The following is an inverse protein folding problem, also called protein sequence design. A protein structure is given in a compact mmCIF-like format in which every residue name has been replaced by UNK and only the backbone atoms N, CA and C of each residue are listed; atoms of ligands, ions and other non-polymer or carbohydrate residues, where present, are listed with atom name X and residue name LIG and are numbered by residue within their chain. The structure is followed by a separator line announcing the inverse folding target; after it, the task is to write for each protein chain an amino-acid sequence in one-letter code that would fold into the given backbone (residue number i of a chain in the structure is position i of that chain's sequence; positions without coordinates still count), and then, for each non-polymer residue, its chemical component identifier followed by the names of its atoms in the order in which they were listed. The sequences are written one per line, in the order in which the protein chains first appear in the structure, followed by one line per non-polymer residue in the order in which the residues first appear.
data_IF_325970577430
#
_entry.id   IF_325970577430
#
_cell.length_a   1.000
_cell.length_b   1.000
_cell.length_c   1.000
_cell.angle_alpha   90.00
_cell.angle_beta   90.00
_cell.angle_gamma   90.00
#
_symmetry.space_group_name_H-M   'P 1'
#
loop_
_entity.id
_entity.type
_entity.pdbx_description
1 polymer ?
#
# COMPACT_ATOMS: atom_id res chain seq x y z
N UNK A 1 -33.13 -0.13 23.63
CA UNK A 1 -31.64 -0.63 22.65
C UNK A 1 -31.77 0.06 21.42
N UNK A 2 -30.59 0.08 20.81
CA UNK A 2 -30.06 0.60 19.48
C UNK A 2 -30.66 -0.64 18.95
N UNK A 3 -31.17 -0.42 17.28
CA UNK A 3 -31.42 -1.90 16.71
C UNK A 3 -30.04 -2.18 16.16
N UNK A 4 -30.08 -3.39 15.36
CA UNK A 4 -28.70 -3.66 14.83
C UNK A 4 -28.55 -4.35 13.71
N UNK A 5 -28.29 -4.52 12.90
CA UNK A 5 -27.84 -5.41 11.91
C UNK A 5 -26.71 -6.69 11.65
N UNK A 6 -27.17 -7.45 11.08
CA UNK A 6 -26.12 -8.98 11.25
C UNK A 6 -25.88 -9.35 9.60
N UNK A 7 -25.24 -10.08 9.11
CA UNK A 7 -25.08 -10.69 8.17
C UNK A 7 -24.67 -12.32 8.07
N UNK A 8 -24.94 -13.18 6.99
CA UNK A 8 -24.67 -14.33 6.88
C UNK A 8 -24.42 -14.89 5.48
N UNK A 9 -22.48 -14.49 5.52
CA UNK A 9 -21.92 -14.61 4.13
C UNK A 9 -21.60 -16.12 4.46
N UNK A 10 -21.13 -16.97 5.39
CA UNK A 10 -20.76 -17.80 4.78
C UNK A 10 -21.64 -19.38 6.05
N UNK A 11 -22.59 -20.07 5.53
CA UNK A 11 -23.25 -21.05 5.86
C UNK A 11 -22.94 -21.82 7.07
N UNK A 12 -21.79 -21.97 7.28
CA UNK A 12 -20.84 -22.98 8.49
C UNK A 12 -21.69 -21.41 9.84
N UNK A 13 -21.66 -20.35 9.76
CA UNK A 13 -22.97 -19.86 10.44
C UNK A 13 -23.99 -19.99 10.46
N UNK A 14 -24.82 -20.47 9.95
CA UNK A 14 -25.96 -20.22 9.75
C UNK A 14 -26.97 -20.45 10.86
N UNK A 15 -26.34 -21.31 12.09
CA UNK A 15 -27.00 -21.76 13.55
C UNK A 15 -27.48 -20.68 13.65
N UNK A 16 -26.35 -19.57 13.67
CA UNK A 16 -26.04 -18.03 14.50
C UNK A 16 -27.52 -17.14 14.35
N UNK A 17 -28.27 -17.43 13.42
CA UNK A 17 -29.04 -16.40 12.73
C UNK A 17 -30.17 -17.13 13.39
N UNK A 18 -30.69 -17.89 14.21
CA UNK A 18 -32.12 -18.10 15.10
C UNK A 18 -31.61 -17.65 15.83
N UNK A 19 -30.51 -17.24 16.78
CA UNK A 19 -30.29 -16.64 18.19
C UNK A 19 -29.68 -15.59 18.18
N UNK A 20 -29.48 -14.76 17.06
CA UNK A 20 -29.23 -13.41 16.48
C UNK A 20 -30.11 -12.60 17.39
N UNK A 21 -29.34 -11.57 18.42
CA UNK A 21 -30.14 -10.56 18.95
C UNK A 21 -30.15 -9.35 17.65
N UNK A 22 -29.71 -9.40 16.64
CA UNK A 22 -29.92 -8.49 15.41
C UNK A 22 -31.33 -8.41 14.81
N UNK A 23 -31.96 -6.98 14.48
CA UNK A 23 -33.11 -6.96 14.46
C UNK A 23 -33.14 -7.24 12.73
N UNK A 24 -32.20 -7.09 12.10
CA UNK A 24 -31.89 -7.14 10.68
C UNK A 24 -31.34 -8.45 10.14
N UNK A 25 -30.88 -9.11 9.32
CA UNK A 25 -29.96 -10.10 8.76
C UNK A 25 -30.17 -10.05 7.31
N UNK A 26 -29.04 -9.40 6.70
CA UNK A 26 -28.47 -9.85 5.60
C UNK A 26 -28.33 -11.07 5.13
N UNK A 27 -28.90 -11.79 4.13
CA UNK A 27 -28.98 -13.11 4.17
C UNK A 27 -28.18 -13.33 2.13
N UNK A 28 -28.17 -14.18 1.82
CA UNK A 28 -27.83 -14.59 -0.07
C UNK A 28 -29.63 -15.13 -0.23
N UNK A 29 -29.71 -14.82 -1.67
CA UNK A 29 -31.26 -14.61 -1.99
C UNK A 29 -31.38 -16.09 -2.05
N UNK A 30 -30.55 -17.34 -1.95
CA UNK A 30 -31.17 -18.83 -1.92
C UNK A 30 -31.13 -19.08 -0.48
N UNK A 31 -30.52 -18.38 0.46
CA UNK A 31 -30.72 -18.81 2.00
C UNK A 31 -32.26 -19.37 2.27
N UNK A 32 -32.46 -20.54 2.66
CA UNK A 32 -33.48 -21.07 2.91
C UNK A 32 -33.75 -21.35 4.56
N UNK A 33 -34.96 -20.81 5.05
CA UNK A 33 -34.51 -21.21 6.52
C UNK A 33 -35.11 -22.13 6.83
N UNK A 34 -34.70 -22.74 7.51
CA UNK A 34 -35.24 -24.49 8.15
C UNK A 34 -36.06 -23.94 9.46
N UNK A 35 -35.85 -22.68 10.32
CA UNK A 35 -37.09 -22.25 11.84
C UNK A 35 -37.08 -20.84 11.50
N UNK A 36 -38.21 -20.40 12.04
CA UNK A 36 -38.68 -19.39 12.31
C UNK A 36 -37.65 -18.35 12.64
N UNK A 37 -37.30 -16.88 12.23
CA UNK A 37 -36.07 -16.49 12.35
C UNK A 37 -36.72 -14.73 13.02
N UNK A 38 -36.75 -14.42 13.88
CA UNK A 38 -37.06 -13.16 14.45
C UNK A 38 -36.58 -11.72 14.02
N UNK A 39 -35.22 -12.13 12.98
CA UNK A 39 -34.79 -10.78 12.67
C UNK A 39 -35.53 -10.44 11.16
N UNK A 40 -35.51 -9.65 10.71
CA UNK A 40 -36.05 -8.87 9.33
C UNK A 40 -35.11 -9.71 8.60
N UNK A 41 -35.16 -10.78 7.07
CA UNK A 41 -34.51 -10.77 6.28
C UNK A 41 -34.06 -9.69 5.19
N UNK A 42 -33.08 -9.18 4.70
CA UNK A 42 -32.88 -8.60 3.61
C UNK A 42 -31.75 -9.52 2.52
N UNK A 43 -32.61 -10.00 1.43
CA UNK A 43 -32.08 -10.82 0.63
C UNK A 43 -31.20 -10.16 -0.35
N UNK A 44 -29.94 -10.70 -0.66
CA UNK A 44 -29.13 -9.97 -1.33
C UNK A 44 -28.15 -11.42 -2.38
N UNK A 45 -27.67 -10.68 -3.45
CA UNK A 45 -26.68 -11.78 -4.53
C UNK A 45 -25.68 -12.21 -3.12
N UNK A 46 -24.93 -11.12 -2.95
CA UNK A 46 -23.88 -11.32 -2.05
C UNK A 46 -23.48 -10.81 -0.97
N UNK A 47 -23.75 -11.57 0.45
CA UNK A 47 -23.90 -10.76 1.16
C UNK A 47 -22.53 -10.30 1.85
N UNK A 48 -21.79 -10.18 1.64
CA UNK A 48 -20.42 -9.96 1.73
C UNK A 48 -19.61 -8.11 0.89
N UNK A 49 -20.23 -8.67 0.05
CA UNK A 49 -20.75 -7.26 -1.18
C UNK A 49 -21.30 -6.25 -0.51
N UNK A 50 -22.41 -6.66 -0.34
CA UNK A 50 -23.45 -5.87 0.73
C UNK A 50 -22.77 -5.10 2.08
N UNK A 51 -22.47 -6.01 2.74
CA UNK A 51 -22.31 -5.05 4.09
C UNK A 51 -20.86 -4.36 3.47
N UNK A 52 -19.56 -4.81 2.76
CA UNK A 52 -18.68 -3.69 2.99
C UNK A 52 -19.42 -2.34 1.74
N UNK A 53 -20.21 -2.43 1.16
CA UNK A 53 -21.31 -1.30 0.70
C UNK A 53 -21.54 -0.44 1.46
N UNK A 54 -22.45 -0.96 2.74
CA UNK A 54 -23.20 -0.64 3.48
C UNK A 54 -22.13 0.17 4.59
N UNK A 55 -21.02 -0.38 4.89
CA UNK A 55 -19.66 -0.09 5.86
C UNK A 55 -19.22 1.08 5.43
N UNK A 56 -19.18 0.75 3.86
CA UNK A 56 -18.27 2.32 3.24
C UNK A 56 -19.45 3.31 2.98
N UNK A 57 -21.25 3.31 3.11
CA UNK A 57 -21.59 4.73 2.74
C UNK A 57 -21.51 5.15 5.05
N UNK A 58 -21.83 4.43 6.06
CA UNK A 58 -21.66 4.66 7.26
C UNK A 58 -20.67 5.70 7.53
N UNK A 59 -19.24 4.72 6.92
CA UNK A 59 -18.12 5.42 6.97
C UNK A 59 -18.37 6.53 6.21
N UNK A 60 -18.51 6.76 4.90
CA UNK A 60 -18.72 8.18 3.97
C UNK A 60 -19.53 9.06 4.73
N UNK A 61 -20.83 8.92 5.89
CA UNK A 61 -21.79 9.74 6.10
C UNK A 61 -20.88 10.17 7.10
N UNK A 62 -20.09 9.36 8.30
CA UNK A 62 -19.16 10.25 9.51
C UNK A 62 -17.91 10.57 8.83
N UNK A 63 -17.37 10.88 7.95
CA UNK A 63 -16.29 11.12 7.14
C UNK A 63 -16.66 12.24 6.37
N UNK A 64 -17.77 13.05 5.88
CA UNK A 64 -17.94 14.21 5.82
C UNK A 64 -18.16 15.45 6.37
N UNK A 65 -16.77 15.62 6.03
CA UNK A 65 -16.09 16.50 6.94
C UNK A 65 -16.12 17.88 6.05
N UNK A 66 -16.20 19.02 6.27
CA UNK A 66 -16.07 20.01 5.17
C UNK A 66 -15.51 21.44 5.75
N UNK A 67 -15.56 22.70 5.33
CA UNK A 67 -14.85 23.75 5.48
C UNK A 67 -13.62 23.74 6.02
N UNK A 68 -12.90 25.04 5.96
CA UNK A 68 -11.67 25.29 6.49
C UNK A 68 -11.46 26.03 7.56
N UNK A 69 -10.89 25.58 8.58
CA UNK A 69 -10.26 25.93 10.47
C UNK A 69 -9.41 27.17 9.92
N UNK A 70 -10.20 28.36 10.91
CA UNK A 70 -9.06 29.13 11.01
C UNK A 70 -8.00 29.11 11.45
N UNK A 71 -7.44 28.35 11.65
CA UNK A 71 -6.05 27.76 12.18
C UNK A 71 -5.14 26.97 11.13
N UNK A 72 -5.86 26.55 10.05
CA UNK A 72 -5.15 26.38 8.65
C UNK A 72 -4.35 27.02 8.40
N UNK A 73 -3.29 27.29 7.81
CA UNK A 73 -2.05 28.31 7.01
C UNK A 73 -2.38 27.55 5.35
N UNK A 74 -2.93 28.61 4.75
CA UNK A 74 -3.13 28.63 3.03
C UNK A 74 -2.57 29.55 2.48
N UNK A 75 -1.47 29.34 1.46
CA UNK A 75 -1.06 30.26 0.82
C UNK A 75 -1.91 31.08 0.03
N UNK A 76 -1.84 32.92 -0.03
CA UNK A 76 -2.80 33.41 -1.50
C UNK A 76 -2.82 32.81 -2.48
N UNK A 77 -1.86 32.33 -2.92
CA UNK A 77 -1.67 31.74 -4.08
C UNK A 77 -2.08 30.25 -4.56
N UNK A 78 -2.55 29.73 -2.99
CA UNK A 78 -3.05 28.35 -3.68
C UNK A 78 -4.51 28.11 -4.15
N UNK A 79 -4.66 27.65 -4.74
CA UNK A 79 -5.81 27.40 -5.58
C UNK A 79 -6.97 26.09 -4.26
N UNK A 80 -8.28 26.35 -4.61
CA UNK A 80 -8.79 25.83 -3.20
C UNK A 80 -10.17 25.21 -4.41
N UNK A 81 -10.43 23.97 -4.31
CA UNK A 81 -11.66 23.78 -5.01
C UNK A 81 -13.31 23.82 -3.81
N UNK A 82 -14.40 23.37 -4.58
CA UNK A 82 -15.43 23.52 -3.71
C UNK A 82 -15.68 22.05 -2.63
N UNK A 83 -16.32 22.30 -1.93
CA UNK A 83 -16.84 21.26 -0.90
C UNK A 83 -15.23 20.73 -0.05
N UNK A 84 -14.28 21.38 0.29
CA UNK A 84 -12.80 20.50 0.36
C UNK A 84 -13.30 20.93 2.19
N UNK A 85 -12.27 20.07 2.86
CA UNK A 85 -12.16 20.07 4.70
C UNK A 85 -11.20 20.28 4.54
N UNK A 86 -10.08 21.69 5.21
CA UNK A 86 -9.04 21.82 5.84
C UNK A 86 -8.92 21.71 7.13
N UNK A 87 -8.52 21.01 7.99
CA UNK A 87 -8.34 20.50 9.51
C UNK A 87 -7.41 21.87 10.07
N UNK A 88 -7.65 21.90 11.29
CA UNK A 88 -6.53 22.71 12.32
C UNK A 88 -5.34 22.42 11.96
N UNK A 89 -4.20 23.45 11.74
CA UNK A 89 -2.88 23.60 11.37
C UNK A 89 -2.80 22.84 9.88
N UNK A 90 -3.53 22.23 9.20
CA UNK A 90 -2.98 21.86 8.03
C UNK A 90 -2.12 22.64 7.08
N UNK A 91 -0.92 22.30 6.35
CA UNK A 91 -0.30 23.82 5.82
C UNK A 91 -0.58 23.06 4.34
N UNK A 92 -0.93 24.54 3.64
CA UNK A 92 -0.96 24.65 1.95
C UNK A 92 -0.09 25.53 1.67
N UNK A 93 0.94 25.05 0.49
CA UNK A 93 1.78 26.27 0.38
C UNK A 93 1.91 26.59 -0.62
N UNK A 94 2.77 27.54 -1.41
CA UNK A 94 2.68 28.15 -2.37
C UNK A 94 1.98 27.55 -3.34
N UNK A 95 1.17 28.12 -4.31
CA UNK A 95 0.68 27.67 -5.75
C UNK A 95 0.18 26.06 -5.86
N UNK A 96 -0.03 25.64 -4.66
CA UNK A 96 -0.31 24.63 -4.59
C UNK A 96 -2.19 24.56 -5.28
N UNK A 97 -2.32 23.69 -5.72
CA UNK A 97 -3.86 23.04 -5.91
C UNK A 97 -4.82 21.92 -4.93
N UNK A 98 -5.59 22.29 -4.79
CA UNK A 98 -6.82 21.45 -4.16
C UNK A 98 -7.90 21.19 -5.01
N UNK A 99 -8.31 20.26 -4.93
CA UNK A 99 -9.44 19.88 -6.10
C UNK A 99 -11.14 19.63 -5.70
N UNK A 100 -11.95 19.23 -6.00
CA UNK A 100 -13.26 19.09 -5.14
C UNK A 100 -13.21 17.94 -4.81
N UNK A 101 -13.86 18.58 -3.33
CA UNK A 101 -13.83 17.41 -2.44
C UNK A 101 -12.72 17.49 -1.47
N UNK A 102 -11.56 17.64 -1.72
CA UNK A 102 -10.18 17.38 -1.16
C UNK A 102 -10.54 17.42 0.34
N UNK A 103 -9.54 16.17 1.06
CA UNK A 103 -10.22 16.78 2.91
C UNK A 103 -8.58 16.40 3.14
N UNK A 104 -7.89 17.25 3.86
CA UNK A 104 -6.64 17.91 4.69
C UNK A 104 -7.33 17.57 6.30
N UNK A 105 -6.59 16.59 6.88
CA UNK A 105 -7.00 16.58 8.49
C UNK A 105 -5.84 17.45 9.02
N UNK A 106 -6.03 17.26 10.65
CA UNK A 106 -4.79 18.22 10.74
C UNK A 106 -3.94 17.82 10.87
N UNK A 107 -3.00 18.77 10.89
CA UNK A 107 -1.42 19.11 10.63
C UNK A 107 -1.02 18.25 9.30
N UNK A 108 -1.89 17.83 8.29
CA UNK A 108 -1.31 17.19 7.10
C UNK A 108 -0.46 18.41 6.66
N UNK A 109 0.19 18.47 5.58
CA UNK A 109 1.23 19.47 4.70
C UNK A 109 0.98 19.57 2.99
N UNK A 110 1.12 20.22 2.71
CA UNK A 110 0.54 20.57 1.35
C UNK A 110 2.03 20.82 0.59
N UNK A 111 3.08 21.02 0.33
CA UNK A 111 4.41 21.51 -0.11
C UNK A 111 4.20 22.30 -1.40
N UNK A 112 4.68 23.34 -1.79
CA UNK A 112 4.56 24.18 -3.25
C UNK A 112 4.59 23.76 -4.35
N UNK A 113 3.47 24.01 -4.98
CA UNK A 113 3.24 23.93 -6.63
C UNK A 113 2.99 22.10 -6.67
N UNK A 114 2.21 22.08 -5.12
CA UNK A 114 1.64 20.37 -5.18
C UNK A 114 -0.16 19.94 -5.65
N UNK A 115 -0.75 19.01 -6.58
CA UNK A 115 -1.64 19.42 -6.92
C UNK A 115 -2.30 17.94 -6.08
N UNK A 116 -3.07 18.37 -5.85
CA UNK A 116 -4.30 17.12 -5.09
C UNK A 116 -5.18 16.69 -5.83
N UNK A 117 -6.20 16.08 -6.62
CA UNK A 117 -7.04 16.08 -7.39
C UNK A 117 -7.96 15.64 -6.70
N UNK A 118 -9.35 15.64 -7.62
CA UNK A 118 -10.67 15.43 -6.28
C UNK A 118 -11.14 14.23 -5.94
N UNK A 119 -11.73 14.48 -4.01
CA UNK A 119 -12.09 13.37 -3.45
C UNK A 119 -11.07 12.85 -2.66
N UNK A 120 -9.83 13.26 -2.72
CA UNK A 120 -8.34 12.78 -2.29
C UNK A 120 -8.48 13.33 -1.32
N UNK A 121 -8.20 12.64 -0.12
CA UNK A 121 -8.14 12.29 2.01
C UNK A 121 -6.46 12.04 2.08
N UNK A 122 -6.11 13.03 2.76
CA UNK A 122 -4.86 13.37 3.32
C UNK A 122 -5.27 13.17 4.79
N UNK A 123 -4.91 11.97 5.18
CA UNK A 123 -4.76 12.04 6.98
C UNK A 123 -4.20 12.76 7.86
N UNK A 124 -3.96 13.08 8.65
CA UNK A 124 -3.56 13.61 9.75
C UNK A 124 -2.02 13.41 9.60
N UNK A 125 -1.57 14.35 10.01
CA UNK A 125 0.55 14.48 10.05
C UNK A 125 0.86 14.12 8.38
N UNK A 126 0.21 13.45 7.75
CA UNK A 126 0.85 13.16 6.56
C UNK A 126 1.36 14.47 5.40
N UNK A 127 2.73 14.10 4.95
CA UNK A 127 3.32 15.53 4.32
C UNK A 127 3.71 14.97 3.00
N UNK A 128 3.25 15.90 2.39
CA UNK A 128 3.62 15.91 0.46
C UNK A 128 4.45 16.95 0.27
N UNK A 129 5.80 16.63 -0.05
CA UNK A 129 6.50 17.89 -0.73
C UNK A 129 6.32 18.23 -1.37
N UNK A 130 7.07 19.45 -1.79
CA UNK A 130 6.93 20.34 -3.47
C UNK A 130 6.96 19.52 -4.44
N UNK A 131 5.98 20.51 -5.52
CA UNK A 131 5.63 19.48 -6.83
C UNK A 131 5.23 18.00 -6.93
N UNK A 132 4.66 17.61 -5.91
CA UNK A 132 3.79 16.73 -5.31
C UNK A 132 2.83 16.76 -6.53
N UNK A 133 2.10 15.17 -7.41
CA UNK A 133 1.01 15.40 -7.58
C UNK A 133 0.45 13.89 -7.63
N UNK A 134 -0.88 14.57 -7.02
CA UNK A 134 -1.58 13.14 -6.46
C UNK A 134 -2.70 13.46 -6.85
N UNK A 135 -3.18 12.26 -7.82
CA UNK A 135 -4.82 11.90 -8.66
C UNK A 135 -5.80 11.90 -7.81
N UNK A 136 -6.91 11.77 -8.34
CA UNK A 136 -8.08 11.45 -7.58
C UNK A 136 -8.79 10.39 -6.85
N UNK A 137 -9.63 10.68 -6.02
CA UNK A 137 -10.15 9.74 -4.92
C UNK A 137 -9.01 8.39 -4.30
N UNK A 138 -7.47 9.15 -3.92
CA UNK A 138 -6.47 8.88 -3.16
C UNK A 138 -7.05 9.10 -1.40
N UNK A 139 -6.14 8.14 -1.51
CA UNK A 139 -6.58 8.05 0.51
C UNK A 139 -4.65 7.67 1.19
N UNK A 140 -4.27 9.08 1.31
CA UNK A 140 -2.89 9.11 2.39
C UNK A 140 -3.14 9.19 3.54
N UNK A 141 -2.71 7.96 4.31
CA UNK A 141 -2.99 7.70 5.72
C UNK A 141 -1.80 8.15 6.50
N UNK A 142 -1.89 8.52 8.34
CA UNK A 142 -1.48 8.87 9.10
C UNK A 142 0.06 9.44 8.49
N UNK A 143 1.02 9.77 9.33
CA UNK A 143 2.44 10.40 9.03
C UNK A 143 3.26 9.44 7.34
N UNK A 144 2.17 9.13 6.47
CA UNK A 144 3.30 9.46 5.10
C UNK A 144 4.14 10.40 5.35
N UNK A 145 5.07 10.32 4.34
CA UNK A 145 6.05 11.09 3.58
C UNK A 145 5.93 10.60 2.20
N UNK A 146 6.05 11.67 1.31
CA UNK A 146 5.93 11.54 0.68
C UNK A 146 6.78 13.06 -0.19
N UNK A 147 7.48 12.40 -1.32
CA UNK A 147 8.49 13.51 -1.86
C UNK A 147 9.70 13.73 -1.01
N UNK A 148 10.09 13.43 -0.16
CA UNK A 148 11.18 13.37 0.37
C UNK A 148 12.70 13.29 -0.57
N UNK A 149 13.71 13.80 0.18
CA UNK A 149 15.16 13.24 -0.85
C UNK A 149 15.59 11.66 -0.71
N UNK A 150 15.65 11.00 -1.69
CA UNK A 150 15.95 9.57 -1.90
C UNK A 150 17.49 9.62 -1.37
N UNK A 151 18.05 8.50 -1.25
CA UNK A 151 19.25 7.82 -0.62
C UNK A 151 20.57 8.31 -1.68
N UNK A 152 20.54 9.53 -2.50
CA UNK A 152 21.39 9.58 -3.62
C UNK A 152 22.62 10.60 -2.52
N UNK A 153 23.61 9.48 -3.08
CA UNK A 153 25.26 9.79 -2.05
C UNK A 153 26.39 9.22 -2.99
N UNK A 154 27.08 10.00 -3.46
CA UNK A 154 28.02 9.39 -4.23
C UNK A 154 29.49 9.70 -3.51
N UNK A 155 30.89 9.04 -3.38
CA UNK A 155 32.02 9.10 -2.70
C UNK A 155 32.78 9.98 -3.27
N UNK A 156 33.20 10.98 -2.59
CA UNK A 156 34.46 12.32 -3.60
C UNK A 156 36.00 11.26 -3.82
N UNK A 157 36.83 12.15 -4.08
CA UNK A 157 38.31 11.83 -4.11
C UNK A 157 38.91 11.43 -2.62
N UNK A 158 37.99 11.43 -1.57
CA UNK A 158 38.68 11.14 0.06
C UNK A 158 37.68 9.85 0.51
N UNK A 159 36.65 9.68 -0.21
CA UNK A 159 35.71 8.80 0.17
C UNK A 159 34.52 8.96 1.16
N UNK A 160 34.70 10.17 1.03
CA UNK A 160 33.71 10.75 1.83
C UNK A 160 32.06 11.00 0.88
N UNK A 161 30.96 10.67 1.64
CA UNK A 161 29.98 10.84 0.74
C UNK A 161 29.36 11.70 0.40
N UNK A 162 28.90 12.71 -0.56
CA UNK A 162 28.61 13.80 -0.79
C UNK A 162 26.68 13.12 -1.66
N UNK A 163 26.20 13.96 -0.93
CA UNK A 163 24.56 14.46 -1.52
C UNK A 163 24.53 14.88 -2.90
N UNK A 164 23.69 13.72 -3.43
CA UNK A 164 23.41 13.90 -4.82
C UNK A 164 21.89 14.70 -4.62
N UNK A 165 21.64 15.78 -5.74
CA UNK A 165 20.74 16.85 -5.62
C UNK A 165 19.81 16.16 -5.92
N UNK A 166 18.41 15.92 -5.26
CA UNK A 166 16.74 15.12 -6.08
C UNK A 166 16.37 16.10 -6.59
N UNK A 167 16.07 16.03 -8.09
CA UNK A 167 15.36 17.75 -9.11
C UNK A 167 14.04 16.98 -8.99
N UNK A 168 13.88 15.27 -9.20
CA UNK A 168 12.49 14.93 -10.07
C UNK A 168 10.87 15.63 -8.64
N UNK A 169 9.75 14.31 -9.07
CA UNK A 169 9.16 14.93 -7.93
C UNK A 169 8.28 13.27 -7.43
N UNK A 170 7.26 13.58 -7.14
CA UNK A 170 6.80 12.20 -6.88
C UNK A 170 4.89 11.95 -7.97
N UNK A 171 4.65 11.63 -8.72
CA UNK A 171 3.59 10.93 -9.36
C UNK A 171 2.32 10.27 -8.72
N UNK A 172 1.64 10.57 -8.12
CA UNK A 172 0.54 9.04 -7.77
C UNK A 172 -0.62 9.42 -8.41
N UNK A 173 -1.05 8.62 -9.19
CA UNK A 173 -2.22 8.18 -10.22
C UNK A 173 -3.66 8.02 -9.30
N UNK A 174 -4.99 8.34 -10.11
CA UNK A 174 -6.41 8.09 -9.04
C UNK A 174 -5.80 6.61 -8.61
N UNK A 175 -7.65 6.47 -7.18
CA UNK A 175 -7.04 5.41 -6.61
C UNK A 175 -6.30 4.75 -5.85
N UNK A 176 -5.26 5.76 -5.80
CA UNK A 176 -4.00 4.83 -4.94
C UNK A 176 -4.76 5.44 -3.60
N UNK A 177 -3.95 4.01 -2.73
CA UNK A 177 -3.98 4.12 -1.10
C UNK A 177 -2.68 3.78 -0.65
N UNK A 178 -2.37 4.56 0.29
CA UNK A 178 -0.92 4.72 1.01
C UNK A 178 -1.20 4.60 2.20
N UNK A 179 -0.82 3.34 3.02
CA UNK A 179 -0.96 2.96 4.55
C UNK A 179 0.05 4.23 5.15
N UNK A 180 -0.20 3.81 6.43
CA UNK A 180 0.49 4.95 7.58
C UNK A 180 2.13 4.66 7.81
N UNK A 181 2.82 5.56 7.99
CA UNK A 181 3.82 5.66 7.59
C UNK A 181 5.18 4.99 6.66
N UNK A 182 4.45 4.77 5.16
CA UNK A 182 4.91 4.65 4.35
C UNK A 182 5.60 5.78 3.69
N UNK A 183 7.12 6.11 3.17
CA UNK A 183 7.82 6.80 2.74
C UNK A 183 8.02 7.34 1.25
N UNK A 184 7.57 7.72 0.49
CA UNK A 184 7.88 7.56 -1.29
C UNK A 184 8.89 8.81 -1.34
N UNK A 185 10.20 8.63 -2.33
CA UNK A 185 11.15 9.29 -2.30
C UNK A 185 10.75 10.21 -3.68
N UNK A 186 11.34 11.33 -3.92
CA UNK A 186 11.11 11.96 -5.22
C UNK A 186 12.33 11.27 -5.87
N UNK A 187 11.93 11.39 -7.27
CA UNK A 187 12.73 11.47 -8.26
C UNK A 187 14.67 11.60 -8.06
N UNK A 188 15.62 11.41 -8.48
CA UNK A 188 16.90 12.09 -9.02
C UNK A 188 16.34 12.97 -9.94
N UNK A 189 15.84 13.13 -11.17
CA UNK A 189 15.10 13.66 -12.30
C UNK A 189 13.96 12.72 -12.64
N UNK A 190 12.90 13.62 -13.39
CA UNK A 190 11.78 12.62 -13.56
C UNK A 190 10.87 12.56 -12.44
N UNK A 191 10.51 11.23 -12.89
CA UNK A 191 9.52 10.99 -11.36
C UNK A 191 9.45 9.58 -10.65
N UNK A 192 9.05 9.76 -9.45
CA UNK A 192 8.65 8.33 -9.12
C UNK A 192 7.37 8.06 -9.31
N UNK A 193 7.11 7.38 -9.79
CA UNK A 193 5.27 6.91 -9.96
C UNK A 193 4.62 5.55 -9.55
N UNK A 194 3.26 6.15 -9.11
CA UNK A 194 2.30 5.63 -8.66
C UNK A 194 1.00 5.15 -9.45
N UNK A 195 1.21 3.87 -10.48
CA UNK A 195 -0.04 3.95 -11.24
C UNK A 195 -1.27 3.86 -10.61
N UNK A 196 -2.53 4.03 -11.09
CA UNK A 196 -3.75 3.90 -10.68
C UNK A 196 -4.14 2.46 -10.01
N UNK A 197 -4.73 2.77 -8.93
CA UNK A 197 -4.87 1.78 -8.21
C UNK A 197 -4.34 1.25 -7.59
N UNK A 198 -2.85 1.54 -7.28
CA UNK A 198 -2.25 0.26 -6.33
C UNK A 198 -2.06 0.98 -4.55
N UNK A 199 -2.27 -0.16 -4.06
CA UNK A 199 -2.77 -0.27 -2.86
C UNK A 199 -0.92 -0.35 -2.19
N UNK A 200 -0.50 0.12 -1.39
CA UNK A 200 0.64 0.27 -0.56
C UNK A 200 -0.67 0.00 1.37
N UNK A 201 0.04 -0.66 1.62
CA UNK A 201 0.04 -1.47 3.10
C UNK A 201 1.01 -0.39 3.54
N UNK A 202 1.04 -0.14 5.29
CA UNK A 202 2.06 0.22 6.33
C UNK A 202 3.36 -0.03 6.11
N UNK A 203 3.93 1.21 6.54
CA UNK A 203 5.69 0.86 7.04
C UNK A 203 6.55 0.79 5.50
N UNK A 204 6.12 1.25 4.44
CA UNK A 204 6.61 1.11 3.18
C UNK A 204 7.62 1.79 2.98
N UNK A 205 8.70 1.37 1.76
CA UNK A 205 9.95 1.90 1.74
C UNK A 205 9.62 1.86 0.16
N UNK A 206 9.56 3.15 -0.63
CA UNK A 206 9.23 3.08 -1.77
C UNK A 206 10.43 4.46 -2.06
N UNK A 207 11.64 3.98 -2.91
CA UNK A 207 13.09 5.05 -3.05
C UNK A 207 12.70 5.50 -5.00
N UNK A 208 13.71 6.27 -4.61
CA UNK A 208 13.55 7.29 -5.98
C UNK A 208 13.94 6.43 -7.41
N UNK A 209 13.07 7.59 -8.09
CA UNK A 209 12.49 6.74 -9.43
C UNK A 209 11.95 4.91 -9.48
N UNK A 210 11.73 4.93 -8.53
CA UNK A 210 10.38 3.36 -8.78
C UNK A 210 9.38 3.65 -9.39
N UNK A 211 8.87 2.58 -10.23
CA UNK A 211 7.92 2.65 -10.78
C UNK A 211 6.66 1.56 -10.78
N UNK A 212 5.39 1.90 -10.10
CA UNK A 212 4.88 0.73 -9.67
C UNK A 212 3.40 0.92 -10.85
N UNK A 213 3.52 -0.39 -10.99
CA UNK A 213 2.09 -0.61 -12.02
C UNK A 213 0.64 -0.76 -11.75
N UNK A 214 0.19 -0.60 -12.68
CA UNK A 214 -1.69 -0.43 -12.21
C UNK A 214 -2.37 -1.59 -11.10
N UNK A 215 -2.87 -1.26 -10.13
CA UNK A 215 -3.37 -2.01 -9.56
C UNK A 215 -2.35 -3.28 -8.57
N UNK A 216 -1.38 -3.09 -8.52
CA UNK A 216 -0.55 -3.66 -7.98
C UNK A 216 -0.53 -3.51 -6.21
N UNK A 217 -0.82 -4.63 -5.34
CA UNK A 217 -0.60 -4.67 -3.90
C UNK A 217 0.35 -4.72 -3.22
N UNK A 218 0.70 -4.51 -2.22
CA UNK A 218 2.13 -4.15 -1.65
C UNK A 218 1.63 -4.10 -0.25
N UNK A 219 2.11 -5.07 0.58
CA UNK A 219 2.29 -5.31 1.90
C UNK A 219 3.20 -4.69 3.04
N UNK A 220 2.63 -4.74 3.88
CA UNK A 220 3.29 -3.80 5.08
C UNK A 220 4.85 -4.54 4.90
N UNK A 221 6.03 -3.22 5.30
CA UNK A 221 7.29 -3.36 5.48
C UNK A 221 7.60 -3.81 4.24
N UNK A 222 7.62 -3.85 3.13
CA UNK A 222 8.04 -3.93 2.22
C UNK A 222 9.23 -3.06 1.42
N UNK A 223 10.38 -3.23 1.24
CA UNK A 223 11.03 -2.15 0.50
C UNK A 223 11.54 -2.18 -0.68
N UNK A 224 11.58 -1.42 -1.41
CA UNK A 224 11.64 -0.97 -3.20
C UNK A 224 12.82 -0.42 -3.29
N UNK A 225 13.97 -0.52 -3.76
CA UNK A 225 15.05 -0.13 -4.05
C UNK A 225 15.34 0.80 -5.60
N UNK A 226 15.73 1.86 -5.71
CA UNK A 226 15.86 2.92 -6.37
C UNK A 226 15.80 2.36 -8.14
N UNK A 227 15.04 3.26 -8.83
CA UNK A 227 15.04 2.57 -9.97
C UNK A 227 14.31 1.46 -10.53
N UNK A 228 13.73 0.75 -9.33
CA UNK A 228 12.72 -0.35 -10.17
C UNK A 228 11.71 -0.50 -10.45
N UNK A 229 10.99 -1.29 -11.52
CA UNK A 229 9.86 -0.92 -12.41
C UNK A 229 9.29 -2.41 -12.02
N UNK A 230 7.70 -1.93 -11.43
CA UNK A 230 6.99 -3.60 -11.03
C UNK A 230 5.64 -3.09 -12.11
N UNK A 231 5.38 -4.10 -12.65
CA UNK A 231 4.34 -4.57 -13.85
C UNK A 231 2.80 -4.52 -12.64
N UNK A 232 1.92 -4.75 -13.94
CA UNK A 232 0.50 -4.68 -12.91
C UNK A 232 0.27 -5.63 -12.77
N UNK A 233 -1.42 -5.33 -11.80
CA UNK A 233 -1.52 -6.43 -10.95
C UNK A 233 -0.54 -7.07 -10.25
N UNK A 234 0.27 -6.78 -9.86
CA UNK A 234 1.51 -7.66 -8.72
C UNK A 234 0.92 -8.04 -7.54
N UNK A 235 1.12 -8.96 -6.72
CA UNK A 235 0.70 -8.97 -5.45
C UNK A 235 2.00 -9.43 -4.59
N UNK A 236 2.36 -8.57 -4.03
CA UNK A 236 3.90 -8.18 -2.84
C UNK A 236 4.02 -8.67 -1.60
N UNK A 237 3.98 -9.66 -0.80
CA UNK A 237 3.51 -9.87 0.64
C UNK A 237 4.55 -9.32 1.45
N UNK A 238 4.47 -9.01 2.64
CA UNK A 238 4.87 -8.29 3.78
C UNK A 238 6.33 -8.36 3.92
N UNK A 239 6.98 -7.71 4.29
CA UNK A 239 8.80 -7.32 4.42
C UNK A 239 9.61 -8.22 3.00
N UNK A 240 8.57 -8.01 1.89
CA UNK A 240 9.82 -8.36 0.79
C UNK A 240 11.13 -7.21 0.74
N UNK A 241 11.81 -7.50 -0.07
CA UNK A 241 12.98 -6.33 -0.22
C UNK A 241 13.25 -6.87 -1.84
N UNK A 242 13.27 -5.90 -2.49
CA UNK A 242 13.32 -5.38 -3.90
C UNK A 242 14.90 -5.15 -4.36
N UNK A 243 15.74 -5.26 -5.38
CA UNK A 243 17.03 -4.89 -5.23
C UNK A 243 16.75 -3.53 -6.00
N UNK A 244 17.68 -3.27 -6.49
CA UNK A 244 17.41 -1.79 -7.45
C UNK A 244 17.71 -2.07 -8.91
N UNK A 245 17.29 -0.86 -9.73
CA UNK A 245 17.42 -0.98 -11.45
C UNK A 245 17.06 -2.27 -11.71
N UNK A 246 16.10 -3.17 -11.30
CA UNK A 246 15.12 -4.68 -11.37
C UNK A 246 13.99 -4.23 -12.17
N UNK A 247 13.87 -5.17 -12.98
CA UNK A 247 12.07 -5.23 -13.33
C UNK A 247 10.92 -6.30 -13.13
N UNK A 248 10.30 -5.78 -12.62
CA UNK A 248 9.22 -7.13 -12.26
C UNK A 248 8.38 -7.09 -13.30
N UNK A 249 7.87 -7.82 -13.67
CA UNK A 249 6.72 -8.10 -14.65
C UNK A 249 5.52 -7.74 -14.37
N UNK A 250 4.71 -8.27 -14.94
CA UNK A 250 2.96 -7.94 -15.05
C UNK A 250 3.18 -9.35 -13.80
N UNK A 251 1.61 -9.23 -13.22
CA UNK A 251 0.99 -10.20 -12.27
C UNK A 251 1.84 -11.32 -11.72
N UNK A 252 2.89 -10.95 -11.45
CA UNK A 252 3.78 -11.66 -10.50
C UNK A 252 3.64 -11.47 -8.53
N UNK A 253 3.49 -12.81 -8.25
CA UNK A 253 3.41 -12.75 -6.71
C UNK A 253 4.69 -13.13 -5.97
N UNK A 254 5.00 -12.40 -5.19
CA UNK A 254 6.55 -12.20 -4.49
C UNK A 254 5.84 -13.06 -2.86
N UNK A 255 6.04 -13.74 -1.93
CA UNK A 255 5.30 -14.16 -1.04
C UNK A 255 6.13 -13.26 0.41
N UNK A 256 5.99 -12.98 1.20
CA UNK A 256 5.84 -12.50 2.39
C UNK A 256 7.59 -12.95 2.92
N UNK A 257 8.58 -11.83 2.98
CA UNK A 257 10.35 -11.99 3.47
C UNK A 257 10.43 -12.44 2.31
N UNK A 258 10.26 -12.45 0.94
CA UNK A 258 11.16 -12.62 -0.11
C UNK A 258 12.43 -11.50 -0.61
N UNK A 259 13.22 -11.63 -0.73
CA UNK A 259 14.18 -11.00 -1.24
C UNK A 259 14.66 -11.31 -2.79
N UNK A 260 14.04 -10.40 -3.53
CA UNK A 260 14.51 -10.70 -4.77
C UNK A 260 15.77 -9.61 -6.07
N UNK A 261 16.72 -10.49 -5.87
CA UNK A 261 18.17 -9.80 -6.44
C UNK A 261 17.85 -8.88 -7.95
N UNK A 262 16.96 -9.73 -8.74
CA UNK A 262 17.17 -9.80 -10.26
C UNK A 262 15.30 -9.71 -10.66
N UNK A 263 15.94 -9.25 -11.95
CA UNK A 263 14.48 -9.52 -12.67
C UNK A 263 13.30 -10.22 -13.05
N UNK A 264 12.17 -10.37 -12.96
CA UNK A 264 10.95 -11.52 -12.91
C UNK A 264 10.38 -11.06 -14.06
N UNK A 265 10.13 -12.72 -14.34
CA UNK A 265 9.18 -12.20 -15.72
C UNK A 265 7.52 -11.86 -15.45
N UNK A 266 7.09 -12.10 -16.30
CA UNK A 266 5.60 -11.76 -15.83
C UNK A 266 4.77 -13.52 -15.41
N UNK A 267 3.62 -13.16 -14.68
CA UNK A 267 3.20 -14.22 -14.07
C UNK A 267 3.37 -15.25 -12.95
N UNK A 268 5.12 -14.98 -12.45
CA UNK A 268 6.23 -15.75 -11.98
C UNK A 268 5.59 -15.62 -9.92
N UNK A 269 5.68 -16.87 -9.87
CA UNK A 269 5.53 -17.10 -7.87
C UNK A 269 7.05 -17.05 -7.42
N UNK A 270 7.20 -15.99 -6.62
CA UNK A 270 8.62 -16.10 -6.02
C UNK A 270 8.38 -16.12 -4.61
N UNK A 271 8.67 -17.22 -4.12
CA UNK A 271 8.98 -17.94 -2.27
C UNK A 271 10.26 -17.46 -2.17
N UNK A 272 10.22 -16.81 -0.80
CA UNK A 272 11.58 -16.37 0.29
C UNK A 272 11.42 -17.57 1.27
N UNK A 273 11.59 -17.28 2.18
CA UNK A 273 11.94 -17.80 3.12
C UNK A 273 10.69 -18.25 3.93
N UNK A 274 10.32 -19.57 4.04
CA UNK A 274 9.29 -20.20 5.14
C UNK A 274 10.21 -20.36 6.15
N UNK A 275 9.21 -20.92 7.43
CA UNK A 275 9.61 -20.85 8.58
C UNK A 275 9.46 -22.63 8.70
N UNK A 276 11.20 -22.59 9.17
CA UNK A 276 11.19 -24.53 9.38
C UNK A 276 11.25 -24.65 10.62
N UNK A 277 11.12 -25.48 11.20
CA UNK A 277 11.02 -26.26 12.55
C UNK A 277 12.79 -25.70 13.20
N UNK A 278 12.82 -25.56 14.18
CA UNK A 278 14.22 -25.47 14.78
C UNK A 278 14.83 -26.39 14.64
N UNK A 279 14.73 -27.68 14.73
CA UNK A 279 15.32 -28.83 14.85
C UNK A 279 15.78 -28.95 13.45
N UNK A 280 14.87 -28.94 12.71
CA UNK A 280 14.95 -29.40 11.21
C UNK A 280 15.83 -28.38 10.51
N UNK A 281 15.69 -26.98 11.27
CA UNK A 281 16.32 -25.80 10.16
C UNK A 281 18.00 -25.92 11.01
N UNK A 282 18.41 -26.23 12.21
CA UNK A 282 19.36 -26.66 12.76
C UNK A 282 20.47 -27.52 11.78
N UNK A 283 19.44 -28.58 11.33
CA UNK A 283 20.12 -29.99 10.82
C UNK A 283 20.28 -29.29 9.19
N UNK A 284 19.35 -28.95 8.82
CA UNK A 284 19.49 -28.26 7.47
C UNK A 284 20.87 -27.22 7.11
N UNK A 285 20.42 -26.14 8.21
CA UNK A 285 21.86 -25.22 8.03
C UNK A 285 23.40 -26.08 8.25
N UNK A 286 23.22 -27.03 8.96
CA UNK A 286 24.73 -27.56 9.11
C UNK A 286 25.20 -27.89 7.71
N UNK A 287 23.82 -28.55 6.86
CA UNK A 287 24.24 -28.57 5.37
C UNK A 287 24.75 -27.68 4.26
N UNK A 288 23.78 -26.76 4.50
CA UNK A 288 24.03 -25.47 4.28
C UNK A 288 25.48 -25.35 4.21
N UNK A 289 25.86 -25.24 5.90
CA UNK A 289 27.31 -24.18 5.98
C UNK A 289 28.44 -25.44 5.36
N UNK A 290 28.26 -26.58 5.08
CA UNK A 290 29.19 -27.26 4.39
C UNK A 290 28.87 -27.70 3.12
N UNK A 291 28.16 -26.86 2.31
CA UNK A 291 27.73 -27.15 0.70
C UNK A 291 28.63 -27.41 -0.01
N UNK A 292 29.49 -25.96 -0.32
CA UNK A 292 30.63 -26.58 -0.90
C UNK A 292 31.65 -28.03 -0.61
N UNK A 293 31.69 -28.23 0.32
CA UNK A 293 32.93 -29.79 0.81
C UNK A 293 31.77 -30.65 -0.42
N UNK A 294 30.60 -30.50 0.41
CA UNK A 294 29.42 -31.88 -0.07
C UNK A 294 29.63 -31.91 -1.45
N UNK A 295 29.84 -30.84 -2.10
CA UNK A 295 30.05 -30.59 -3.81
C UNK A 295 30.91 -30.98 -4.39
N UNK A 296 32.03 -30.90 -3.60
CA UNK A 296 33.82 -31.17 -3.92
C UNK A 296 33.67 -32.96 -3.60
N UNK A 297 33.00 -33.32 -2.82
CA UNK A 297 33.13 -34.82 -2.43
C UNK A 297 32.32 -35.61 -3.72
N UNK A 298 31.17 -34.57 -3.75
CA UNK A 298 30.37 -35.40 -4.92
C UNK A 298 31.17 -35.63 -6.10
N UNK A 299 32.05 -34.62 -6.85
CA UNK A 299 32.26 -34.13 -7.79
C UNK A 299 33.42 -35.79 -7.82
N UNK A 300 34.05 -35.58 -6.92
CA UNK A 300 35.28 -36.39 -6.50
C UNK A 300 34.62 -38.27 -6.72
N UNK A 301 33.62 -38.36 -6.37
CA UNK A 301 32.73 -39.58 -6.37
C UNK A 301 32.54 -39.91 -7.95
N UNK A 302 31.99 -39.07 -8.67
CA UNK A 302 31.34 -39.28 -9.92
C UNK A 302 32.48 -39.11 -11.19
N UNK A 303 34.07 -38.54 -10.61
CA UNK A 303 35.17 -39.03 -11.63
C UNK A 303 35.19 -40.87 -10.78
N UNK A 304 35.89 -40.69 -9.98
CA UNK A 304 35.85 -42.38 -9.49
C UNK A 304 35.14 -43.42 -10.07
N UNK A 305 33.71 -43.05 -10.31
CA UNK A 305 32.58 -43.61 -10.89
C UNK A 305 32.52 -44.01 -12.24
N UNK A 306 32.71 -42.82 -13.32
CA UNK A 306 33.13 -42.64 -14.38
C UNK A 306 34.75 -43.27 -15.06
N UNK A 307 35.58 -43.36 -14.35
CA UNK A 307 36.63 -44.31 -14.62
C UNK A 307 36.14 -45.79 -14.49
#
# INVERSE_FOLDING_TARGET
ALGGFSFLANLKYASFIYTTGADIGIVGNEFKPEKEIKATLIRVEDPYLAIASLLEMYNKMKLEKSGISELAYIDESAQIGEGVYIGEFAFVGKDAVLGDGVKLYPHAYVGDNSKIGDGSTVFAGARLYHDTVLGKECTIHSGVIIGSDGFGFAPNEKGEYVKVAQTGNVIIEDNVEVGSNTAIDRATIGSTIIRKGVKLDNLIQIAHNVEIGENTVIAAQTGISGSTKIGKNCMIGGQAGLAGHIKIGDNVKIQAQAGVPSNVKDGEIIMGSPSINFRQYMKSYIHFKNFQQIVDRLDELEKKVGE
#
